data_IF_415667679655
#
_entry.id   IF_415667679655
#
_cell.length_a   1.000
_cell.length_b   1.000
_cell.length_c   1.000
_cell.angle_alpha   90.00
_cell.angle_beta   90.00
_cell.angle_gamma   90.00
#
_symmetry.space_group_name_H-M   'P 1'
#
loop_
_entity.id
_entity.type
_entity.pdbx_description
1 polymer ?
#
# COMPACT_ATOMS: atom_id res chain seq x y z
N UNK A 1 -8.13 -5.16 5.11
CA UNK A 1 -8.07 -5.39 3.98
C UNK A 1 -9.29 -5.08 3.77
N UNK A 2 -10.23 -3.93 2.60
CA UNK A 2 -11.73 -4.20 2.01
C UNK A 2 -11.56 -4.58 0.62
N UNK A 3 -10.58 -3.95 0.46
CA UNK A 3 -11.20 -4.41 -1.34
C UNK A 3 -9.41 -4.14 -2.15
N UNK A 4 -9.16 -4.35 -3.74
CA UNK A 4 -8.21 -3.88 -4.61
C UNK A 4 -9.13 -3.47 -5.66
N UNK A 5 -8.97 -2.63 -6.07
CA UNK A 5 -10.14 -2.47 -7.09
C UNK A 5 -9.41 -1.57 -8.68
N UNK A 6 -9.17 -1.93 -9.47
CA UNK A 6 -8.36 -1.15 -10.72
C UNK A 6 -8.91 0.64 -11.06
N UNK A 7 -7.73 0.93 -10.75
CA UNK A 7 -7.84 2.87 -11.02
C UNK A 7 -6.94 3.37 -12.38
N UNK A 8 -7.67 4.13 -13.04
CA UNK A 8 -7.07 4.71 -14.32
C UNK A 8 -5.59 5.21 -14.50
N UNK A 9 -5.27 5.68 -13.15
CA UNK A 9 -3.56 6.37 -12.82
C UNK A 9 -3.15 5.31 -11.89
N UNK A 10 -1.99 5.79 -11.82
CA UNK A 10 -0.76 5.57 -10.98
C UNK A 10 -0.46 5.71 -9.64
N UNK A 11 -1.15 7.66 -9.79
CA UNK A 11 -0.79 8.35 -8.72
C UNK A 11 -1.94 9.44 -8.95
N UNK A 12 -1.85 10.59 -7.38
CA UNK A 12 -3.45 11.34 -7.22
C UNK A 12 -4.17 11.47 -6.19
N UNK A 13 -4.07 12.28 -5.55
CA UNK A 13 -5.39 12.78 -4.30
C UNK A 13 -6.66 12.34 -4.62
N UNK A 14 -7.06 12.68 -5.96
CA UNK A 14 -8.72 12.08 -6.55
C UNK A 14 -8.78 10.77 -7.16
N UNK A 15 -7.67 10.32 -7.44
CA UNK A 15 -7.56 8.92 -7.74
C UNK A 15 -7.39 8.16 -6.71
N UNK A 16 -6.68 8.10 -5.88
CA UNK A 16 -7.09 7.39 -3.98
C UNK A 16 -8.22 7.53 -3.59
N UNK A 17 -8.90 8.78 -3.32
CA UNK A 17 -10.19 9.61 -2.97
C UNK A 17 -11.44 8.65 -3.83
N UNK A 18 -11.20 9.33 -4.98
CA UNK A 18 -12.16 7.89 -5.58
C UNK A 18 -12.42 6.76 -5.64
N UNK A 19 -11.11 5.98 -5.26
CA UNK A 19 -11.41 4.76 -4.88
C UNK A 19 -11.44 4.16 -3.53
N UNK A 20 -10.96 4.93 -3.05
CA UNK A 20 -11.39 4.75 -1.11
C UNK A 20 -13.08 4.99 -1.62
N UNK A 21 -13.62 6.08 -1.98
CA UNK A 21 -14.92 6.39 -1.70
C UNK A 21 -15.76 5.11 -2.52
N UNK A 22 -15.42 4.86 -3.55
CA UNK A 22 -16.17 3.42 -3.92
C UNK A 22 -16.04 2.28 -3.32
N UNK A 23 -15.09 1.62 -2.36
CA UNK A 23 -15.26 0.61 -1.73
C UNK A 23 -15.49 1.18 -0.45
N UNK A 24 -15.63 2.26 -0.01
CA UNK A 24 -16.39 2.70 1.37
C UNK A 24 -18.03 2.54 1.42
N UNK A 25 -18.13 3.23 -0.11
CA UNK A 25 -19.99 3.18 -0.66
C UNK A 25 -20.49 1.55 -0.49
N UNK A 26 -19.68 0.68 -1.07
CA UNK A 26 -20.11 -1.10 -1.07
C UNK A 26 -20.18 -1.38 0.01
N UNK A 27 -18.77 -1.26 1.17
CA UNK A 27 -18.40 -1.85 2.44
C UNK A 27 -20.11 -1.26 3.09
N UNK A 28 -20.56 0.41 2.97
CA UNK A 28 -21.41 0.55 4.21
C UNK A 28 -22.91 0.32 3.82
N UNK A 29 -22.90 -0.09 2.51
CA UNK A 29 -24.47 -0.60 2.34
C UNK A 29 -24.17 -1.99 2.04
N UNK A 30 -23.23 -2.80 2.92
CA UNK A 30 -23.20 -4.05 3.46
C UNK A 30 -23.61 -5.24 2.05
N UNK A 31 -23.07 -4.71 0.77
CA UNK A 31 -23.16 -5.62 -0.19
C UNK A 31 -22.48 -6.83 0.02
N UNK A 32 -22.98 -7.96 -0.48
CA UNK A 32 -22.17 -9.44 -0.03
C UNK A 32 -21.01 -9.82 -0.68
N UNK A 33 -20.29 -8.53 -1.39
CA UNK A 33 -19.01 -8.97 -2.04
C UNK A 33 -17.93 -7.91 -1.78
N UNK A 34 -17.87 -7.77 -0.49
CA UNK A 34 -16.71 -6.79 0.20
C UNK A 34 -16.51 -7.85 1.65
N UNK A 35 -15.93 -8.70 1.74
CA UNK A 35 -15.75 -9.29 2.89
C UNK A 35 -14.20 -9.14 3.75
N UNK A 36 -14.52 -7.82 4.55
CA UNK A 36 -13.19 -7.34 4.96
C UNK A 36 -12.59 -8.67 5.87
N UNK A 37 -10.66 -8.25 5.50
CA UNK A 37 -10.19 -9.53 5.74
C UNK A 37 -9.06 -8.62 6.77
N UNK A 38 -9.27 -9.08 8.09
CA UNK A 38 -7.65 -8.94 9.00
C UNK A 38 -6.66 -9.49 8.72
N UNK A 39 -5.69 -8.31 8.70
CA UNK A 39 -4.54 -8.35 8.56
C UNK A 39 -3.59 -7.87 9.06
N UNK A 40 -2.16 -8.34 9.14
CA UNK A 40 -0.79 -8.17 10.12
C UNK A 40 -0.44 -7.20 8.46
N UNK A 41 0.07 -5.96 8.74
CA UNK A 41 0.84 -5.36 7.96
C UNK A 41 2.46 -4.97 7.98
N UNK A 42 3.22 -5.15 7.19
CA UNK A 42 4.55 -4.93 7.90
C UNK A 42 5.16 -4.02 6.17
N UNK A 43 5.97 -2.76 6.94
CA UNK A 43 6.53 -2.07 6.13
C UNK A 43 7.33 -2.09 6.43
N UNK A 44 8.61 -2.09 5.16
CA UNK A 44 9.99 -2.10 5.07
C UNK A 44 10.28 -1.29 3.96
N UNK A 45 12.04 -0.93 4.17
CA UNK A 45 12.21 -0.55 2.80
C UNK A 45 12.18 -1.63 1.89
N UNK A 46 12.16 -2.80 1.66
CA UNK A 46 12.22 -3.68 0.55
C UNK A 46 10.62 -3.43 -0.18
N UNK A 47 9.27 -2.85 0.83
CA UNK A 47 7.78 -3.08 0.50
C UNK A 47 6.94 -2.92 1.53
N UNK A 48 6.00 -3.49 1.19
CA UNK A 48 4.65 -3.61 2.21
C UNK A 48 4.27 -5.05 2.04
N UNK A 49 4.49 -5.78 2.98
CA UNK A 49 3.67 -7.42 3.65
C UNK A 49 2.99 -7.00 4.01
N UNK A 50 1.33 -8.05 3.55
CA UNK A 50 0.21 -8.22 3.70
C UNK A 50 -0.15 -9.47 3.94
N UNK A 51 0.35 -9.72 5.62
CA UNK A 51 -0.25 -11.72 6.31
C UNK A 51 -1.50 -11.73 6.80
N UNK A 52 -2.34 -12.64 6.07
CA UNK A 52 -4.02 -12.73 6.54
C UNK A 52 -3.65 -13.13 8.39
N UNK A 53 -4.51 -12.61 9.10
CA UNK A 53 -4.54 -13.19 10.01
C UNK A 53 -6.01 -13.72 11.08
N UNK A 54 -6.84 -14.18 10.15
CA UNK A 54 -8.00 -14.95 10.46
C UNK A 54 -7.34 -15.93 11.26
N UNK A 55 -6.49 -16.76 10.89
CA UNK A 55 -6.72 -18.14 12.07
C UNK A 55 -5.28 -18.22 13.09
N UNK A 56 -5.49 -18.71 13.56
CA UNK A 56 -4.45 -18.68 15.15
C UNK A 56 -3.79 -20.27 15.03
N UNK A 57 -4.37 -20.98 14.34
CA UNK A 57 -3.61 -22.74 14.15
C UNK A 57 -2.18 -22.68 13.87
N UNK A 58 -1.26 -23.09 14.52
CA UNK A 58 0.20 -22.87 14.21
C UNK A 58 0.04 -24.14 13.31
N UNK A 59 -0.66 -25.03 12.69
CA UNK A 59 -0.12 -26.17 11.66
C UNK A 59 -1.24 -25.39 10.14
N UNK A 60 -1.30 -24.38 10.27
CA UNK A 60 -2.15 -23.76 9.00
C UNK A 60 -1.33 -22.63 8.28
N UNK A 61 -0.88 -23.12 7.26
CA UNK A 61 -0.52 -21.87 6.19
C UNK A 61 -1.72 -20.64 6.21
N UNK A 62 -1.20 -19.37 6.59
CA UNK A 62 -2.09 -17.98 5.85
C UNK A 62 -2.69 -18.22 4.56
N UNK A 63 -4.08 -17.51 4.60
CA UNK A 63 -5.47 -17.91 3.31
C UNK A 63 -4.19 -17.18 2.42
N UNK A 64 -3.44 -15.87 2.15
CA UNK A 64 -3.00 -15.63 1.84
C UNK A 64 -1.70 -14.73 2.28
N UNK A 65 -0.52 -14.70 1.76
CA UNK A 65 0.28 -13.89 1.83
C UNK A 65 0.87 -12.62 0.55
N UNK A 66 0.84 -11.35 0.42
CA UNK A 66 0.75 -10.58 -0.19
C UNK A 66 2.53 -9.79 0.11
N UNK A 67 3.50 -9.39 -1.04
CA UNK A 67 4.70 -8.86 -0.53
C UNK A 67 4.72 -7.88 -1.93
N UNK A 68 4.52 -6.31 -1.86
CA UNK A 68 4.32 -5.68 -2.46
C UNK A 68 5.92 -4.90 -2.64
N UNK A 69 6.38 -5.19 -3.66
CA UNK A 69 7.91 -4.42 -3.55
C UNK A 69 7.57 -2.82 -3.94
N UNK A 70 8.46 -1.79 -2.96
CA UNK A 70 8.38 -0.78 -3.54
C UNK A 70 8.68 0.29 -4.68
N UNK A 71 9.40 -0.86 -5.20
CA UNK A 71 9.41 -0.58 -6.80
C UNK A 71 8.18 -0.28 -7.07
N UNK A 72 6.70 -0.93 -7.14
CA UNK A 72 5.60 -0.95 -7.57
C UNK A 72 4.68 -0.48 -6.99
N UNK A 73 5.45 -0.26 -6.08
CA UNK A 73 4.11 0.72 -4.99
C UNK A 73 4.19 2.46 -5.73
N UNK A 74 3.38 2.96 -5.97
CA UNK A 74 3.20 4.23 -6.75
C UNK A 74 2.68 5.57 -6.44
N UNK A 75 2.03 5.31 -5.65
CA UNK A 75 1.85 6.28 -4.83
C UNK A 75 0.32 6.03 -3.18
N UNK A 76 0.56 6.06 -2.11
CA UNK A 76 -0.17 5.93 -1.23
C UNK A 76 -0.81 7.08 -0.44
N UNK A 77 -1.61 6.90 0.73
CA UNK A 77 -2.45 8.09 1.63
C UNK A 77 -3.27 7.59 2.58
N UNK A 78 -3.66 8.60 3.32
CA UNK A 78 -5.01 8.15 3.78
C UNK A 78 -6.59 9.18 3.43
N UNK A 79 -7.46 8.46 3.91
CA UNK A 79 -8.82 9.95 3.00
C UNK A 79 -8.57 10.43 4.07
N UNK A 80 -9.09 11.76 3.37
CA UNK A 80 -8.88 13.48 4.22
C UNK A 80 -10.22 13.64 5.01
N UNK A 81 -11.21 13.20 5.18
CA UNK A 81 -12.20 13.21 6.31
C UNK A 81 -12.54 11.63 7.06
N UNK A 82 -11.61 10.66 6.29
CA UNK A 82 -12.16 9.64 7.28
C UNK A 82 -10.38 9.02 7.22
N UNK A 83 -10.33 9.61 8.32
CA UNK A 83 -8.65 8.99 8.82
C UNK A 83 -8.42 7.55 9.50
N UNK A 84 -9.79 7.22 9.12
CA UNK A 84 -9.14 5.39 9.44
C UNK A 84 -9.15 4.40 8.16
N UNK A 85 -9.29 5.14 6.76
CA UNK A 85 -8.99 4.85 5.83
C UNK A 85 -7.92 4.88 5.04
N UNK A 86 -7.04 4.21 4.20
CA UNK A 86 -6.32 4.41 3.61
C UNK A 86 -6.35 3.61 2.46
N UNK A 87 -4.88 3.89 1.45
CA UNK A 87 -4.97 2.93 0.67
C UNK A 87 -3.85 3.19 -0.19
N UNK A 88 -2.96 2.59 -1.12
CA UNK A 88 -1.60 2.53 -1.63
C UNK A 88 -1.84 1.79 -3.29
N UNK A 89 -1.36 2.28 -4.45
CA UNK A 89 -1.91 2.12 -5.46
C UNK A 89 -0.07 1.39 -5.87
N UNK A 90 -0.52 0.42 -6.89
CA UNK A 90 0.51 -0.43 -7.13
C UNK A 90 0.62 -0.85 -8.79
N UNK A 91 1.16 -1.10 -9.40
CA UNK A 91 1.71 -1.25 -11.02
C UNK A 91 1.47 -2.57 -10.85
N UNK A 92 0.55 -3.50 -11.82
CA UNK A 92 0.61 -4.54 -12.77
C UNK A 92 1.84 -5.04 -12.89
N UNK A 93 2.63 -5.86 -12.46
CA UNK A 93 3.92 -6.55 -12.43
C UNK A 93 3.84 -6.87 -14.24
N UNK A 94 3.18 -7.70 -15.04
CA UNK A 94 2.88 -7.75 -16.45
C UNK A 94 1.92 -6.53 -17.34
N UNK A 95 0.91 -6.00 -16.45
CA UNK A 95 -0.07 -5.11 -17.40
C UNK A 95 0.39 -3.81 -16.93
N UNK A 96 0.12 -2.80 -17.89
CA UNK A 96 -0.42 -1.42 -18.05
C UNK A 96 -1.30 -1.19 -17.25
N UNK A 97 -1.64 -1.50 -15.86
CA UNK A 97 -2.99 -1.63 -14.92
C UNK A 97 -2.50 -1.40 -13.93
N UNK A 98 -3.25 -0.10 -12.89
CA UNK A 98 -3.19 0.08 -11.61
C UNK A 98 -4.19 -0.07 -10.37
N UNK A 99 -3.77 -1.15 -9.77
CA UNK A 99 -4.38 -0.83 -8.28
C UNK A 99 -4.19 -0.17 -7.09
N UNK A 100 -5.64 0.16 -6.58
CA UNK A 100 -5.82 0.78 -5.41
C UNK A 100 -6.10 -0.48 -4.02
N UNK A 101 -5.09 -0.35 -3.09
CA UNK A 101 -5.93 -1.22 -2.30
C UNK A 101 -6.22 -0.18 -1.38
N UNK A 102 -7.16 -0.74 -0.46
CA UNK A 102 -7.78 0.01 0.62
C UNK A 102 -7.87 -1.09 1.52
N UNK A 103 -7.70 -0.14 2.79
CA UNK A 103 -7.82 -1.07 4.38
C UNK A 103 -8.55 0.14 5.39
N UNK A 104 -8.74 -0.24 6.45
CA UNK A 104 -9.97 0.58 7.36
C UNK A 104 -9.27 -0.07 8.50
N UNK A 105 -8.52 0.78 9.68
CA UNK A 105 -8.12 0.52 10.70
C UNK A 105 -9.11 0.73 11.98
N UNK A 106 -9.31 0.40 13.10
CA UNK A 106 -9.76 0.66 14.06
C UNK A 106 -9.32 2.50 14.69
N UNK A 107 -8.29 2.63 14.62
CA UNK A 107 -7.34 3.77 14.43
C UNK A 107 -7.02 4.96 13.18
N UNK A 108 -6.13 5.43 13.64
CA UNK A 108 -6.21 7.16 12.57
C UNK A 108 -4.57 6.01 11.90
N UNK A 109 -4.73 6.12 10.64
CA UNK A 109 -3.95 5.62 9.57
C UNK A 109 -3.00 6.15 9.21
N UNK A 110 -2.73 7.54 9.30
CA UNK A 110 -1.72 8.46 9.48
C UNK A 110 -0.76 7.93 9.90
N UNK A 111 -0.27 7.23 10.95
CA UNK A 111 1.09 6.50 11.32
C UNK A 111 1.44 5.59 10.63
N UNK A 112 0.47 4.89 9.50
CA UNK A 112 0.97 3.67 8.40
C UNK A 112 1.62 4.62 7.28
N UNK A 113 0.52 5.93 7.33
CA UNK A 113 0.79 6.71 5.74
C UNK A 113 2.75 7.41 6.03
N UNK A 114 2.59 7.89 7.14
CA UNK A 114 3.94 8.70 7.29
C UNK A 114 5.09 7.11 7.03
N UNK A 115 4.69 6.02 7.86
CA UNK A 115 5.76 5.15 8.00
C UNK A 115 6.02 4.71 6.25
N UNK A 116 5.13 3.86 5.38
CA UNK A 116 5.46 3.93 3.88
C UNK A 116 5.93 5.03 3.16
N UNK A 117 5.52 6.47 3.75
CA UNK A 117 6.75 7.39 2.65
C UNK A 117 7.99 7.38 3.39
N UNK A 118 8.54 7.39 4.65
CA UNK A 118 9.72 7.03 4.78
C UNK A 118 10.37 6.43 4.45
N UNK A 119 9.59 4.91 3.99
CA UNK A 119 10.08 3.66 3.02
C UNK A 119 10.72 4.18 2.07
N UNK A 120 9.63 4.73 1.26
CA UNK A 120 9.77 5.38 -0.03
C UNK A 120 11.02 6.25 -0.36
N UNK A 121 11.12 7.36 0.48
CA UNK A 121 12.05 8.56 0.99
C UNK A 121 13.56 7.38 0.70
N UNK A 122 13.46 6.68 1.95
CA UNK A 122 14.81 5.92 1.84
C UNK A 122 15.23 4.66 0.45
N UNK A 123 14.44 4.49 -0.01
CA UNK A 123 14.39 3.57 -0.89
C UNK A 123 14.82 4.42 -2.01
N UNK A 124 14.11 5.68 -2.45
CA UNK A 124 15.08 6.63 -3.29
C UNK A 124 16.06 7.02 -2.92
N UNK A 125 16.39 7.64 -1.86
CA UNK A 125 17.83 8.08 -1.36
C UNK A 125 18.93 6.81 -1.91
N UNK A 126 18.61 5.43 -1.50
CA UNK A 126 19.47 4.39 -1.62
C UNK A 126 19.94 4.29 -2.90
N UNK A 127 18.42 4.25 -4.05
CA UNK A 127 18.46 3.88 -5.22
C UNK A 127 19.41 5.74 -6.34
N UNK A 128 19.22 6.56 -5.84
CA UNK A 128 20.19 7.95 -5.62
C UNK A 128 21.58 7.77 -5.99
N UNK A 129 21.96 7.03 -4.75
CA UNK A 129 23.52 7.05 -4.12
C UNK A 129 24.19 5.69 -5.44
N UNK A 130 23.56 4.74 -5.60
CA UNK A 130 23.60 4.19 -6.54
C UNK A 130 23.65 4.08 -8.11
N UNK A 131 22.58 4.74 -8.10
CA UNK A 131 22.42 4.93 -9.72
C UNK A 131 23.57 6.17 -9.90
N UNK A 132 24.40 7.22 -9.08
CA UNK A 132 25.19 8.44 -9.02
C UNK A 132 25.89 8.39 -8.13
N UNK A 133 26.52 7.79 -8.11
CA UNK A 133 27.89 7.19 -6.96
C UNK A 133 28.75 8.95 -7.23
N UNK A 134 28.74 9.38 -6.42
CA UNK A 134 29.65 10.44 -6.56
C UNK A 134 30.65 10.08 -6.50
N UNK A 135 31.61 10.28 -7.42
CA UNK A 135 33.28 10.04 -7.95
C UNK A 135 33.64 10.70 -6.97
N UNK A 136 34.33 10.35 -5.42
CA UNK A 136 35.26 11.18 -4.79
C UNK A 136 36.32 11.05 -5.39
N UNK A 137 36.44 12.65 -6.54
CA UNK A 137 37.43 13.09 -7.55
C UNK A 137 38.60 13.57 -6.23
N UNK A 138 39.09 12.26 -5.43
CA UNK A 138 40.72 12.84 -4.82
C UNK A 138 41.73 13.36 -6.07
N UNK A 139 42.02 14.37 -6.27
CA UNK A 139 43.27 15.03 -7.50
C UNK A 139 44.01 14.74 -6.14
N UNK A 140 44.92 13.44 -6.72
CA UNK A 140 46.61 13.41 -6.25
C UNK A 140 47.41 14.30 -6.98
#
# INVERSE_FOLDING_TARGET
MLASIEVAHHKGNDILIQAMNKVLGVYQNREEIIVPQTVLMEVSFRGIHIIDKRRKNFFQCPTFDFFYSLQNISFCGAHPKQLRYFGFITKHPLLPRFACHVFLSNVSTQPIVESIGRAFKRSYDEYMAFAHPTEDIYLE
#
